data_IF_538767872416
#
_entry.id   IF_538767872416
#
_cell.length_a   1.000
_cell.length_b   1.000
_cell.length_c   1.000
_cell.angle_alpha   90.00
_cell.angle_beta   90.00
_cell.angle_gamma   90.00
#
_symmetry.space_group_name_H-M   'P 1'
#
loop_
_entity.id
_entity.type
_entity.pdbx_description
1 polymer ?
#
# COMPACT_ATOMS: atom_id res chain seq x y z
N UNK A 1 0.20 9.80 23.70
CA UNK A 1 -0.53 8.60 22.86
C UNK A 1 -0.98 7.85 22.84
N UNK A 2 -2.61 7.89 22.81
CA UNK A 2 -3.21 5.94 23.30
C UNK A 2 -3.52 5.22 21.98
N UNK A 3 -2.32 5.35 21.53
CA UNK A 3 -2.69 4.35 20.21
C UNK A 3 -1.94 2.83 20.75
N UNK A 4 -2.29 2.12 20.65
CA UNK A 4 -1.80 0.78 20.43
C UNK A 4 -1.70 0.09 19.74
N UNK A 5 0.00 0.38 19.29
CA UNK A 5 0.62 -0.40 18.10
C UNK A 5 1.05 -1.45 18.11
N UNK A 6 0.62 -2.70 19.44
CA UNK A 6 0.62 -3.71 19.19
C UNK A 6 -0.74 -4.45 18.59
N UNK A 7 -1.31 -3.97 18.62
CA UNK A 7 -2.81 -4.60 18.23
C UNK A 7 -2.17 -4.49 16.14
N UNK A 8 -2.94 -6.11 15.61
CA UNK A 8 -2.91 -6.28 14.13
C UNK A 8 -3.48 -4.64 13.47
N UNK A 9 -2.85 -4.13 12.39
CA UNK A 9 -2.86 -3.06 11.51
C UNK A 9 -2.60 -2.96 10.82
N UNK A 10 -2.94 -2.17 9.55
CA UNK A 10 -2.35 -1.94 7.79
C UNK A 10 -1.60 -0.78 8.25
N UNK A 11 -0.54 -1.00 6.89
CA UNK A 11 0.52 0.75 6.58
C UNK A 11 -0.38 1.42 5.01
N UNK A 12 -1.02 1.93 5.04
CA UNK A 12 -1.96 2.91 4.08
C UNK A 12 -1.08 3.80 3.41
N UNK A 13 -1.03 4.06 2.07
CA UNK A 13 0.15 4.53 1.59
C UNK A 13 -0.52 5.24 0.55
N UNK A 14 -1.05 6.32 0.78
CA UNK A 14 -1.93 7.35 -0.44
C UNK A 14 -0.41 8.00 -0.81
N UNK A 15 -0.73 8.15 -2.45
CA UNK A 15 -0.03 8.95 -3.15
C UNK A 15 -0.65 9.60 -4.57
N UNK A 16 0.25 11.14 -4.17
CA UNK A 16 -0.73 12.04 -5.38
C UNK A 16 0.44 12.17 -6.41
N UNK A 17 -0.55 11.70 -7.39
CA UNK A 17 0.77 11.73 -8.89
C UNK A 17 -0.02 12.93 -9.18
N UNK A 18 0.90 14.01 -9.72
CA UNK A 18 0.25 15.41 -10.81
C UNK A 18 0.95 15.08 -12.38
N UNK A 19 -0.73 14.60 -12.69
CA UNK A 19 -0.40 14.32 -14.21
C UNK A 19 -0.18 15.46 -15.15
N UNK A 20 0.27 16.13 -14.74
CA UNK A 20 0.92 17.88 -15.42
C UNK A 20 2.07 18.25 -15.01
N UNK A 21 2.60 18.68 -15.86
CA UNK A 21 4.21 20.11 -15.49
C UNK A 21 3.87 20.78 -15.26
N UNK A 22 3.21 21.28 -13.80
CA UNK A 22 2.69 22.51 -13.32
C UNK A 22 4.09 22.99 -12.91
N UNK A 23 4.09 24.65 -12.65
CA UNK A 23 5.36 25.15 -12.01
C UNK A 23 5.36 24.29 -10.63
N UNK A 24 6.83 24.56 -10.34
CA UNK A 24 7.32 23.72 -9.15
C UNK A 24 6.57 24.53 -7.81
N UNK A 25 6.79 25.71 -7.72
CA UNK A 25 6.64 26.15 -6.17
C UNK A 25 5.34 25.84 -6.47
N UNK A 26 4.16 26.70 -7.15
CA UNK A 26 2.77 26.70 -6.75
C UNK A 26 2.21 25.18 -6.97
N UNK A 27 2.93 23.79 -7.06
CA UNK A 27 2.75 22.40 -7.21
C UNK A 27 3.06 21.82 -5.63
N UNK A 28 4.06 22.80 -5.12
CA UNK A 28 4.33 22.31 -3.70
C UNK A 28 3.66 22.69 -2.58
N UNK A 29 3.38 24.06 -2.96
CA UNK A 29 2.33 25.00 -1.80
C UNK A 29 1.32 24.20 -2.01
N UNK A 30 0.25 24.06 -3.22
CA UNK A 30 -0.88 23.36 -3.32
C UNK A 30 -0.67 21.50 -2.94
N UNK A 31 0.25 21.54 -2.92
CA UNK A 31 0.38 19.82 -2.42
C UNK A 31 0.51 19.48 -1.14
N UNK A 32 0.98 20.58 -0.60
CA UNK A 32 1.53 20.52 1.15
C UNK A 32 -0.21 21.00 1.81
N UNK A 33 -1.00 21.92 1.01
CA UNK A 33 -2.19 21.82 1.47
C UNK A 33 -3.42 20.77 1.08
N UNK A 34 -3.23 20.09 0.08
CA UNK A 34 -4.18 19.07 -0.16
C UNK A 34 -3.62 18.04 0.90
N UNK A 35 -2.43 17.39 0.94
CA UNK A 35 -2.00 16.37 2.26
C UNK A 35 -2.14 16.67 3.46
N UNK A 36 -2.48 18.36 4.15
CA UNK A 36 -3.17 18.70 5.35
C UNK A 36 -4.39 18.22 5.15
N UNK A 37 -5.09 19.43 4.64
CA UNK A 37 -6.80 18.86 4.23
C UNK A 37 -7.49 17.03 4.33
N UNK A 38 -6.27 16.43 3.51
CA UNK A 38 -6.60 15.26 3.62
C UNK A 38 -6.35 14.01 4.68
N UNK A 39 -5.10 14.54 4.90
CA UNK A 39 -4.94 14.01 6.50
C UNK A 39 -6.39 14.57 7.55
N UNK A 40 -6.55 15.80 8.04
CA UNK A 40 -7.41 16.19 8.50
C UNK A 40 -8.59 15.50 8.31
N UNK A 41 -9.41 15.31 7.39
CA UNK A 41 -10.33 14.60 6.65
C UNK A 41 -10.29 12.96 7.25
N UNK A 42 -9.14 12.08 6.44
CA UNK A 42 -9.16 10.97 6.82
C UNK A 42 -8.94 11.04 8.70
N UNK A 43 -8.13 11.59 9.06
CA UNK A 43 -8.49 11.68 11.06
C UNK A 43 -10.01 11.71 11.55
N UNK A 44 -10.74 13.08 10.45
CA UNK A 44 -12.58 13.04 11.01
C UNK A 44 -13.11 11.52 10.70
N UNK A 45 -12.57 10.76 9.58
CA UNK A 45 -13.18 9.91 9.35
C UNK A 45 -13.19 8.77 10.20
N UNK A 46 -12.29 8.34 10.21
CA UNK A 46 -11.82 7.20 11.33
C UNK A 46 -11.98 8.02 12.65
N UNK A 47 -12.22 8.82 13.19
CA UNK A 47 -12.60 8.81 14.26
C UNK A 47 -14.24 9.10 14.67
N UNK A 48 -14.72 9.44 13.57
CA UNK A 48 -15.83 9.08 13.37
C UNK A 48 -16.32 7.48 13.38
N UNK A 49 -15.83 6.41 13.24
CA UNK A 49 -15.83 5.45 12.98
C UNK A 49 -15.23 4.58 14.63
N UNK A 50 -14.88 5.55 15.92
CA UNK A 50 -14.73 5.04 16.73
C UNK A 50 -13.26 4.70 16.51
N UNK A 51 -12.55 4.46 15.40
CA UNK A 51 -11.37 4.56 15.30
C UNK A 51 -10.02 5.59 15.47
N UNK A 52 -9.20 5.25 15.91
CA UNK A 52 -7.38 5.80 15.76
C UNK A 52 -6.73 5.48 14.69
N UNK A 53 -6.00 6.35 14.52
CA UNK A 53 -4.81 5.92 12.90
C UNK A 53 -3.91 7.13 13.28
N UNK A 54 -2.72 6.38 13.08
CA UNK A 54 -1.45 7.74 13.02
C UNK A 54 -1.14 7.89 12.03
N UNK A 55 -0.96 8.91 11.53
CA UNK A 55 -0.73 9.43 9.95
C UNK A 55 0.45 10.31 9.99
N UNK A 56 1.14 10.64 8.74
CA UNK A 56 2.87 11.01 8.49
C UNK A 56 2.51 11.33 7.17
N UNK A 57 3.14 12.35 7.03
CA UNK A 57 3.39 13.39 5.33
C UNK A 57 4.77 13.25 5.12
N UNK A 58 5.02 12.63 3.59
CA UNK A 58 6.00 12.84 3.00
C UNK A 58 5.85 13.43 1.52
N UNK A 59 6.60 14.47 1.17
CA UNK A 59 6.73 14.70 -0.38
C UNK A 59 5.28 14.53 -1.11
N UNK A 60 5.19 13.66 -1.19
CA UNK A 60 3.62 13.46 -2.29
C UNK A 60 2.93 12.16 -1.37
N UNK A 61 3.24 11.77 -0.73
CA UNK A 61 2.52 10.81 -0.14
C UNK A 61 1.89 11.37 1.46
N UNK A 62 0.63 10.82 1.79
CA UNK A 62 -0.18 10.81 3.09
C UNK A 62 0.28 8.60 3.21
N UNK A 63 0.88 8.50 4.30
CA UNK A 63 0.89 7.31 5.08
C UNK A 63 0.08 7.21 6.37
N UNK A 64 -0.62 6.04 6.36
CA UNK A 64 -2.05 6.44 7.67
C UNK A 64 -1.68 4.77 7.88
N UNK A 65 -1.39 4.54 9.42
CA UNK A 65 -1.18 3.51 10.03
C UNK A 65 -2.81 3.55 10.75
N UNK A 66 -3.29 2.17 9.77
CA UNK A 66 -5.17 1.87 10.74
C UNK A 66 -5.33 0.50 10.98
N UNK A 67 -6.12 0.09 11.80
CA UNK A 67 -6.39 -0.67 12.44
C UNK A 67 -6.68 -1.66 11.38
N UNK A 68 -7.07 -3.14 11.65
CA UNK A 68 -7.41 -4.39 10.94
C UNK A 68 -8.90 -3.70 10.26
N UNK A 69 -9.49 -3.92 9.26
CA UNK A 69 -10.04 -4.64 8.82
C UNK A 69 -10.71 -5.71 7.94
N UNK A 70 -11.90 -6.19 7.48
CA UNK A 70 -12.48 -7.11 7.12
C UNK A 70 -12.40 -7.20 6.13
N UNK A 71 -12.26 -5.87 4.99
CA UNK A 71 -11.38 -6.06 3.69
C UNK A 71 -10.69 -4.56 3.42
N UNK A 72 -9.62 -4.77 3.74
CA UNK A 72 -8.50 -3.29 3.52
C UNK A 72 -8.75 -2.87 1.67
N UNK A 73 -8.76 -3.80 0.60
CA UNK A 73 -9.07 -2.62 -0.65
C UNK A 73 -10.38 -1.73 -0.41
N UNK A 74 -11.71 -2.56 -0.20
CA UNK A 74 -12.81 -1.75 0.28
C UNK A 74 -12.90 -0.95 0.66
N UNK A 75 -12.26 -0.77 2.02
CA UNK A 75 -12.10 0.29 2.91
C UNK A 75 -11.18 1.57 2.13
N UNK A 76 -9.83 0.82 1.71
CA UNK A 76 -9.17 1.50 1.03
C UNK A 76 -9.78 3.17 -0.19
N UNK A 77 -10.81 1.79 -0.97
CA UNK A 77 -11.35 2.49 -2.14
C UNK A 77 -12.34 3.53 -1.20
N UNK A 78 -13.13 3.04 -0.38
CA UNK A 78 -14.07 3.81 0.37
C UNK A 78 -13.33 5.07 1.01
N UNK A 79 -12.05 5.18 1.39
CA UNK A 79 -11.66 6.24 1.71
C UNK A 79 -10.70 7.30 0.54
N UNK A 80 -10.91 6.95 -0.51
CA UNK A 80 -10.34 7.32 -1.29
C UNK A 80 -11.30 7.89 -2.02
N UNK A 81 -13.07 7.38 -2.47
CA UNK A 81 -14.03 8.37 -2.64
C UNK A 81 -14.45 9.22 -1.49
N UNK A 82 -14.35 9.53 -0.50
CA UNK A 82 -14.68 10.19 0.84
C UNK A 82 -13.92 11.27 1.01
N UNK A 83 -12.53 11.03 0.13
CA UNK A 83 -11.33 12.44 0.67
C UNK A 83 -10.86 12.91 -0.51
N UNK A 84 -11.06 12.27 -1.69
CA UNK A 84 -10.16 12.52 -2.59
C UNK A 84 -10.64 12.81 -3.80
N UNK A 85 -12.56 12.49 -3.87
CA UNK A 85 -12.88 12.04 -5.15
C UNK A 85 -13.42 13.48 -5.81
N UNK A 86 -13.04 15.04 -5.34
CA UNK A 86 -13.17 16.38 -5.56
C UNK A 86 -11.99 16.79 -5.56
N UNK A 87 -10.22 16.40 -5.35
CA UNK A 87 -8.97 16.77 -5.45
C UNK A 87 -8.58 17.01 -7.04
N UNK A 88 -9.05 17.43 -7.39
CA UNK A 88 -8.42 17.64 -9.18
C UNK A 88 -7.37 18.76 -8.88
N UNK A 89 -6.32 18.67 -9.54
CA UNK A 89 -5.62 18.02 -10.72
C UNK A 89 -5.03 16.66 -10.31
N UNK A 90 -4.98 16.21 -9.16
CA UNK A 90 -4.16 14.86 -8.22
C UNK A 90 -4.74 13.80 -9.03
N UNK A 91 -3.78 13.01 -9.15
CA UNK A 91 -4.47 11.22 -9.58
C UNK A 91 -4.12 10.71 -7.73
N UNK A 92 -5.10 9.72 -7.80
CA UNK A 92 -4.55 9.84 -6.23
C UNK A 92 -4.49 8.05 -6.65
N UNK A 93 -3.55 7.35 -5.84
CA UNK A 93 -3.22 5.63 -6.20
C UNK A 93 -3.24 5.46 -4.27
N UNK A 94 -3.55 4.60 -4.41
CA UNK A 94 -3.37 3.57 -2.76
C UNK A 94 -2.64 2.06 -2.66
N UNK A 95 -1.53 2.22 -2.20
CA UNK A 95 -0.75 1.36 -1.98
C UNK A 95 -1.12 0.36 -0.79
N UNK A 96 -1.57 -0.66 -0.04
CA UNK A 96 -1.77 -1.00 1.31
C UNK A 96 -0.82 -2.25 1.50
N UNK A 97 -0.32 -2.25 3.02
CA UNK A 97 1.23 -3.51 2.92
C UNK A 97 -0.05 -4.68 3.75
N UNK A 98 0.74 -5.81 3.91
CA UNK A 98 0.34 -7.07 4.51
C UNK A 98 0.06 -6.45 5.97
N UNK A 99 -0.94 -7.53 6.91
CA UNK A 99 -1.45 -7.37 8.05
C UNK A 99 -0.40 -7.34 8.60
N UNK A 100 0.39 -5.77 9.52
CA UNK A 100 1.51 -5.67 10.75
C UNK A 100 0.77 -6.56 12.11
N UNK A 101 1.74 -7.30 12.27
CA UNK A 101 0.90 -7.98 14.04
C UNK A 101 1.56 -7.19 15.00
N UNK A 102 2.26 -6.37 15.31
CA UNK A 102 3.28 -5.55 16.09
C UNK A 102 3.75 -4.81 15.78
N UNK A 103 4.62 -3.79 16.42
CA UNK A 103 5.00 -2.53 15.68
C UNK A 103 6.47 -2.26 14.76
N UNK A 104 7.00 -3.28 15.57
CA UNK A 104 8.59 -3.74 14.83
C UNK A 104 7.79 -4.69 13.01
N UNK A 105 6.48 -4.47 13.10
CA UNK A 105 6.72 -5.19 11.43
C UNK A 105 5.87 -3.49 10.75
N UNK A 106 6.24 -2.65 11.08
CA UNK A 106 5.59 -1.29 10.46
C UNK A 106 6.55 -0.51 9.78
N UNK A 107 7.69 -0.76 9.82
CA UNK A 107 8.73 -0.86 9.20
C UNK A 107 8.80 -1.63 7.57
N UNK A 108 8.59 -2.75 8.11
CA UNK A 108 8.58 -3.88 6.62
C UNK A 108 6.78 -3.67 5.73
N UNK A 109 5.83 -2.97 6.71
CA UNK A 109 4.45 -2.80 6.03
C UNK A 109 4.84 -1.44 5.22
N UNK A 110 5.27 -0.39 6.21
CA UNK A 110 5.64 0.62 4.69
C UNK A 110 6.20 0.20 3.45
N UNK A 111 7.50 -0.28 3.02
CA UNK A 111 8.28 -0.82 1.99
C UNK A 111 6.80 -1.63 1.01
N UNK A 112 6.16 -2.73 1.99
CA UNK A 112 5.39 -3.33 0.76
C UNK A 112 4.02 -2.36 0.57
N UNK A 113 4.01 -1.45 1.25
CA UNK A 113 2.88 -0.32 0.74
C UNK A 113 3.95 0.83 -0.28
N UNK A 114 4.96 0.88 -0.37
CA UNK A 114 5.70 1.36 -1.30
C UNK A 114 6.04 0.82 -2.32
N UNK A 115 6.18 -0.01 -2.38
CA UNK A 115 6.61 -1.47 -3.48
C UNK A 115 5.03 -1.57 -4.54
N UNK A 116 3.75 -1.50 -3.60
CA UNK A 116 2.59 -1.59 -4.32
C UNK A 116 2.62 -0.79 -5.25
N UNK A 117 2.73 1.03 -4.54
CA UNK A 117 2.61 2.04 -5.41
C UNK A 117 3.50 1.94 -6.42
N UNK A 118 5.18 1.34 -6.43
CA UNK A 118 5.53 1.43 -7.66
C UNK A 118 5.31 0.46 -8.62
N UNK A 119 4.66 -0.70 -8.07
CA UNK A 119 3.96 -1.70 -9.31
C UNK A 119 2.67 -0.79 -9.96
N UNK A 120 2.58 -0.36 -8.83
CA UNK A 120 0.82 0.02 -9.55
C UNK A 120 1.17 1.14 -10.86
N UNK A 121 2.46 2.35 -10.59
CA UNK A 121 2.86 2.92 -11.98
C UNK A 121 3.20 2.38 -13.11
N UNK A 122 4.06 0.77 -12.89
CA UNK A 122 4.39 0.27 -13.87
C UNK A 122 2.94 -0.72 -15.16
N UNK A 123 2.14 -1.02 -13.92
CA UNK A 123 1.39 -1.46 -14.52
C UNK A 123 0.08 -1.22 -15.32
N UNK A 124 -0.37 -1.81 -16.41
CA UNK A 124 -1.15 -1.30 -17.10
C UNK A 124 -2.81 -0.92 -16.72
N UNK A 125 -2.73 -1.29 -15.30
CA UNK A 125 -3.90 -1.37 -14.57
C UNK A 125 -4.38 -0.07 -13.99
N UNK A 126 -5.72 0.42 -14.45
CA UNK A 126 -6.25 1.47 -13.59
C UNK A 126 -6.58 1.70 -12.54
N UNK A 127 -5.92 0.81 -11.39
CA UNK A 127 -6.49 0.36 -10.14
C UNK A 127 -6.24 1.46 -9.26
N UNK A 128 -7.08 2.01 -8.45
CA UNK A 128 -6.50 3.30 -7.82
C UNK A 128 -6.04 2.91 -6.08
N UNK A 129 -6.40 1.45 -6.07
CA UNK A 129 -6.00 0.85 -4.29
C UNK A 129 -5.78 -0.64 -5.24
N UNK A 130 -4.49 -1.34 -4.24
CA UNK A 130 -3.96 -2.35 -4.34
C UNK A 130 -3.42 -2.60 -3.03
N UNK A 131 -3.50 -4.28 -2.68
CA UNK A 131 -2.89 -4.63 -1.52
C UNK A 131 -1.59 -5.13 -1.74
N UNK A 132 -0.54 -5.13 -1.23
CA UNK A 132 0.60 -5.89 -1.17
C UNK A 132 0.61 -7.57 -1.29
N UNK A 133 -0.84 -8.18 -1.20
CA UNK A 133 -0.96 -9.50 -1.21
C UNK A 133 -1.56 -9.70 -2.26
N UNK A 134 -1.81 -8.94 -3.02
CA UNK A 134 -2.34 -8.85 -4.76
C UNK A 134 -1.18 -8.95 -5.32
N UNK A 135 -0.34 -8.78 -4.74
CA UNK A 135 1.06 -8.19 -6.23
C UNK A 135 1.90 -9.83 -6.04
N UNK A 136 1.73 -10.45 -5.08
CA UNK A 136 2.65 -11.63 -4.94
C UNK A 136 3.25 -12.43 -6.02
N UNK A 137 3.18 -12.34 -7.12
CA UNK A 137 3.82 -12.92 -8.18
C UNK A 137 4.60 -11.53 -9.00
N UNK A 138 4.09 -10.42 -9.16
CA UNK A 138 4.74 -9.54 -9.67
C UNK A 138 5.34 -8.63 -8.96
N UNK A 139 5.25 -8.05 -7.53
CA UNK A 139 6.21 -7.65 -6.62
C UNK A 139 7.25 -8.29 -6.54
N UNK A 140 7.55 -9.72 -7.01
CA UNK A 140 8.82 -10.65 -6.17
C UNK A 140 9.61 -10.56 -7.76
N UNK A 141 9.19 -10.38 -8.87
CA UNK A 141 9.70 -9.83 -10.20
C UNK A 141 10.68 -8.60 -10.15
N UNK A 142 9.40 -7.71 -9.83
CA UNK A 142 10.12 -6.12 -10.21
C UNK A 142 11.24 -5.49 -9.14
N UNK A 143 10.77 -5.79 -7.92
CA UNK A 143 11.73 -5.72 -6.81
C UNK A 143 13.06 -6.31 -6.72
N UNK A 144 14.19 -6.33 -7.55
CA UNK A 144 15.40 -6.73 -7.81
C UNK A 144 16.50 -6.75 -6.37
N UNK A 145 16.00 -5.91 -5.84
CA UNK A 145 17.01 -5.61 -4.91
C UNK A 145 17.00 -6.35 -3.27
N UNK A 146 16.36 -7.67 -3.51
CA UNK A 146 16.04 -8.14 -2.57
C UNK A 146 15.98 -9.62 -2.81
N UNK A 147 17.70 -9.67 -3.43
CA UNK A 147 18.08 -11.26 -3.65
C UNK A 147 17.58 -12.78 -2.82
N UNK A 148 17.01 -12.72 -1.34
CA UNK A 148 16.60 -13.50 -0.50
C UNK A 148 15.36 -13.88 -0.64
N UNK A 149 14.04 -13.15 -0.72
CA UNK A 149 13.03 -12.93 -1.28
C UNK A 149 12.83 -13.53 -2.98
N UNK A 150 13.40 -13.19 -3.48
CA UNK A 150 13.46 -13.89 -4.68
C UNK A 150 14.43 -15.79 -4.84
N UNK A 151 15.24 -15.87 -3.64
CA UNK A 151 15.74 -17.34 -3.73
C UNK A 151 14.29 -17.93 -3.12
N UNK A 152 14.25 -17.21 -2.32
CA UNK A 152 12.82 -18.30 -1.25
C UNK A 152 11.90 -18.17 -2.17
N UNK A 153 11.47 -17.27 -3.15
CA UNK A 153 10.24 -17.86 -4.25
C UNK A 153 10.71 -18.86 -5.37
N UNK A 154 11.93 -18.72 -5.70
CA UNK A 154 12.63 -19.69 -6.58
C UNK A 154 12.37 -21.29 -6.39
N UNK A 155 12.67 -21.49 -5.22
CA UNK A 155 12.67 -22.49 -4.06
C UNK A 155 11.35 -22.96 -4.11
N UNK A 156 10.09 -21.92 -3.94
CA UNK A 156 8.64 -22.45 -3.08
C UNK A 156 8.48 -22.68 -5.02
N UNK A 157 8.30 -22.27 -5.74
CA UNK A 157 7.90 -22.74 -7.49
C UNK A 157 8.65 -23.57 -7.76
N UNK A 158 9.96 -24.14 -7.34
CA UNK A 158 10.50 -25.33 -7.73
C UNK A 158 9.86 -26.59 -7.13
N UNK A 159 10.11 -26.44 -5.63
CA UNK A 159 9.64 -27.26 -4.83
C UNK A 159 8.12 -27.75 -4.96
N UNK A 160 7.50 -27.00 -5.40
CA UNK A 160 6.11 -27.23 -5.94
C UNK A 160 6.07 -28.06 -7.17
N UNK A 161 7.24 -27.60 -8.40
CA UNK A 161 7.36 -28.67 -9.77
C UNK A 161 8.16 -29.73 -9.28
N UNK A 162 8.82 -29.73 -8.71
CA UNK A 162 9.46 -31.09 -7.74
C UNK A 162 8.75 -32.17 -7.10
N UNK A 163 7.68 -31.26 -6.00
CA UNK A 163 6.72 -32.50 -5.64
C UNK A 163 6.12 -32.58 -6.43
N UNK A 164 5.70 -32.37 -7.95
CA UNK A 164 4.56 -32.84 -9.14
C UNK A 164 5.07 -33.78 -9.77
N UNK A 165 6.55 -33.69 -10.15
CA UNK A 165 7.24 -34.68 -10.56
C UNK A 165 7.29 -35.96 -9.95
N UNK A 166 7.45 -35.70 -8.88
CA UNK A 166 7.89 -36.67 -7.68
C UNK A 166 6.40 -38.04 -7.44
N UNK A 167 5.39 -36.93 -7.78
CA UNK A 167 4.21 -37.53 -7.35
C UNK A 167 4.03 -38.21 -8.48
N UNK A 168 4.27 -37.93 -10.06
CA UNK A 168 3.49 -38.69 -11.10
C UNK A 168 4.68 -39.09 -12.18
N UNK A 169 6.60 -39.55 -11.42
CA UNK A 169 7.57 -40.01 -11.46
C UNK A 169 6.84 -41.68 -11.21
N UNK A 170 6.45 -42.12 -10.87
CA UNK A 170 6.43 -43.53 -10.47
C UNK A 170 4.89 -44.33 -11.36
N UNK A 171 4.91 -43.33 -12.77
CA UNK A 171 3.65 -44.13 -13.64
C UNK A 171 5.11 -43.93 -14.90
N UNK A 172 5.75 -45.22 -14.89
CA UNK A 172 6.35 -45.96 -15.95
C UNK A 172 6.85 -47.11 -15.55
#
# INVERSE_FOLDING_TARGET
MGYNLNQPQYVFLFHLDSGQEFNRKELEDSLNHYKTAAAENLNKLIKQQGLACIMTTKVNQLIAVIRQFSSEVSCGQWLIDQIFSEIKPFEMKLGISSLCQQASDLKKGLKEAEKTIKIMKFSKSNAKVKAFKELLAVAKLICSENLPEMEALSHTMLQKIKNYDDKHAQIY
#
